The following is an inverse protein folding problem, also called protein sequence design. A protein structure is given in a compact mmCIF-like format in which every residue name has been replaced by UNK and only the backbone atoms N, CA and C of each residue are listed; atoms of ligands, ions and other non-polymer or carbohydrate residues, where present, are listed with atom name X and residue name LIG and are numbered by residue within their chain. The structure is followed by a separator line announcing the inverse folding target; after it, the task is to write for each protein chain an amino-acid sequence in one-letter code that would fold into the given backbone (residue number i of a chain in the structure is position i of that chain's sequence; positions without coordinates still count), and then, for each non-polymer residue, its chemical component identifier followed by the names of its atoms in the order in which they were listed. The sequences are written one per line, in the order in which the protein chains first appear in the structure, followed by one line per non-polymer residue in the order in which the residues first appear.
data_IF_996296548252
#
_entry.id   IF_996296548252
#
_cell.length_a   1.000
_cell.length_b   1.000
_cell.length_c   1.000
_cell.angle_alpha   90.00
_cell.angle_beta   90.00
_cell.angle_gamma   90.00
#
_symmetry.space_group_name_H-M   'P 1'
#
loop_
_entity.id
_entity.type
_entity.pdbx_description
1 polymer ?
#
# COMPACT_ATOMS: atom_id res chain seq x y z
N UNK A 1 -43.84 1.68 -2.54
CA UNK A 1 -44.69 1.15 -4.10
C UNK A 1 -44.49 2.34 -4.46
N UNK A 2 -44.76 2.33 -6.39
CA UNK A 2 -44.06 3.59 -7.06
C UNK A 2 -45.57 4.10 -7.10
N UNK A 3 -45.91 4.89 -8.35
CA UNK A 3 -47.50 5.41 -8.05
C UNK A 3 -48.53 4.49 -8.67
N UNK A 4 -48.23 3.36 -9.40
CA UNK A 4 -48.95 2.31 -9.73
C UNK A 4 -49.12 1.20 -8.98
N UNK A 5 -48.73 1.20 -7.60
CA UNK A 5 -48.83 0.48 -6.58
C UNK A 5 -48.38 -1.45 -6.86
N UNK A 6 -49.53 -2.20 -6.25
CA UNK A 6 -48.38 -3.19 -6.40
C UNK A 6 -49.37 -4.00 -7.77
N UNK A 7 -49.99 -3.58 -8.22
CA UNK A 7 -50.29 -4.44 -9.63
C UNK A 7 -50.31 -3.32 -11.11
N UNK A 8 -49.79 -2.22 -10.74
CA UNK A 8 -49.96 -1.06 -11.48
C UNK A 8 -48.48 -0.93 -12.57
N UNK A 9 -48.47 -0.73 -13.20
CA UNK A 9 -47.11 -0.67 -13.98
C UNK A 9 -46.29 0.94 -13.85
N UNK A 10 -45.26 0.92 -13.98
CA UNK A 10 -44.36 2.95 -14.17
C UNK A 10 -45.05 3.61 -15.01
N UNK A 11 -45.67 5.47 -14.74
CA UNK A 11 -46.27 5.83 -15.36
C UNK A 11 -45.27 6.63 -16.07
N UNK A 12 -45.08 7.27 -17.48
CA UNK A 12 -44.20 7.73 -18.21
C UNK A 12 -44.15 9.33 -17.94
N UNK A 13 -42.92 9.97 -17.52
CA UNK A 13 -42.75 11.12 -17.34
C UNK A 13 -43.50 11.34 -15.53
N UNK A 14 -43.47 10.94 -14.76
CA UNK A 14 -44.11 10.87 -13.50
C UNK A 14 -42.68 11.66 -12.67
N UNK A 15 -43.19 12.04 -12.06
CA UNK A 15 -42.17 13.20 -11.26
C UNK A 15 -42.74 12.92 -9.74
N UNK A 16 -42.13 12.53 -8.59
CA UNK A 16 -42.84 12.49 -7.22
C UNK A 16 -41.89 12.61 -6.29
N UNK A 17 -42.26 13.27 -5.08
CA UNK A 17 -41.12 13.64 -3.71
C UNK A 17 -42.40 12.56 -2.75
N UNK A 18 -41.86 12.08 -1.78
CA UNK A 18 -41.73 12.07 -0.79
C UNK A 18 -40.85 12.15 0.06
N UNK A 19 -41.24 12.50 1.64
CA UNK A 19 -40.28 12.78 2.98
C UNK A 19 -41.00 11.50 3.99
N UNK A 20 -40.86 10.82 4.51
CA UNK A 20 -40.57 9.75 5.77
C UNK A 20 -39.75 10.39 6.93
N UNK A 21 -40.57 10.78 7.89
CA UNK A 21 -40.20 11.03 9.25
C UNK A 21 -40.16 10.17 10.05
N UNK A 22 -39.02 10.07 11.14
CA UNK A 22 -39.64 9.29 12.21
C UNK A 22 -40.31 9.73 13.38
N UNK A 23 -40.89 8.60 13.82
CA UNK A 23 -42.40 8.65 14.31
C UNK A 23 -41.68 9.31 15.93
N UNK A 24 -40.72 8.52 16.16
CA UNK A 24 -39.57 8.99 18.00
C UNK A 24 -39.19 9.78 17.69
N UNK A 25 -38.73 10.42 18.76
CA UNK A 25 -38.11 11.47 18.80
C UNK A 25 -36.61 10.92 19.47
N UNK A 26 -35.45 11.51 18.49
CA UNK A 26 -33.99 11.21 18.95
C UNK A 26 -33.70 9.40 17.45
N UNK A 27 -34.80 9.29 16.71
CA UNK A 27 -34.67 8.33 15.86
C UNK A 27 -33.73 8.72 14.91
N UNK A 28 -33.81 7.43 13.92
CA UNK A 28 -33.11 8.43 12.41
C UNK A 28 -34.24 7.35 11.40
N UNK A 29 -33.79 7.54 10.03
CA UNK A 29 -34.62 6.39 9.32
C UNK A 29 -33.64 5.08 8.97
N UNK A 30 -33.93 4.53 8.27
CA UNK A 30 -32.97 3.23 7.08
C UNK A 30 -33.95 3.13 6.37
N UNK A 31 -33.58 3.19 5.35
CA UNK A 31 -34.27 2.33 4.00
C UNK A 31 -33.97 1.00 3.29
N UNK A 32 -34.41 0.26 2.92
CA UNK A 32 -33.98 -1.20 2.23
C UNK A 32 -34.74 -0.63 1.37
N UNK A 33 -33.97 -1.02 0.36
CA UNK A 33 -34.36 -1.90 -0.88
C UNK A 33 -34.53 -2.68 -1.10
N UNK A 34 -36.31 -3.74 -1.44
CA UNK A 34 -36.45 -5.11 -1.16
C UNK A 34 -36.59 -5.32 -3.10
N UNK A 35 -37.05 -4.03 -3.96
CA UNK A 35 -37.34 -4.54 -5.36
C UNK A 35 -36.33 -3.34 -5.87
N UNK A 36 -36.58 -3.85 -7.46
CA UNK A 36 -35.75 -2.37 -8.31
C UNK A 36 -36.03 -2.82 -9.59
N UNK A 37 -36.90 -2.94 -10.53
CA UNK A 37 -37.21 -3.24 -11.45
C UNK A 37 -37.91 -1.71 -12.41
N UNK A 38 -37.46 -0.79 -12.59
CA UNK A 38 -37.79 0.15 -13.14
C UNK A 38 -36.94 0.57 -14.54
N UNK A 39 -36.77 1.39 -15.33
CA UNK A 39 -36.48 1.31 -16.99
C UNK A 39 -35.28 2.14 -16.66
N UNK A 40 -33.94 1.70 -17.52
CA UNK A 40 -32.52 2.42 -17.54
C UNK A 40 -32.51 3.79 -17.52
N UNK A 41 -33.48 4.60 -18.26
CA UNK A 41 -33.68 5.63 -17.92
C UNK A 41 -34.24 6.63 -17.19
N UNK A 42 -35.26 6.20 -16.26
CA UNK A 42 -35.96 6.28 -14.60
C UNK A 42 -34.66 6.70 -13.94
N UNK A 43 -34.88 7.57 -13.05
CA UNK A 43 -34.20 7.83 -11.50
C UNK A 43 -34.78 8.27 -10.20
N UNK A 44 -33.72 7.72 -9.10
CA UNK A 44 -34.18 7.79 -7.75
C UNK A 44 -33.06 8.50 -7.38
N UNK A 45 -33.67 9.20 -6.60
CA UNK A 45 -32.90 10.31 -5.52
C UNK A 45 -33.26 9.84 -4.06
N UNK A 46 -32.37 9.61 -3.03
CA UNK A 46 -32.18 10.05 -1.69
C UNK A 46 -31.54 10.80 -1.37
N UNK A 47 -32.16 11.69 -0.47
CA UNK A 47 -31.39 13.09 0.23
C UNK A 47 -32.19 12.71 1.67
N UNK A 48 -30.96 13.02 2.61
CA UNK A 48 -31.16 13.01 3.82
C UNK A 48 -31.47 14.49 4.29
N UNK A 49 -32.88 14.14 5.49
CA UNK A 49 -33.05 15.79 5.59
C UNK A 49 -34.97 15.41 4.96
N UNK A 50 -35.40 16.40 5.49
CA UNK A 50 -36.90 16.65 5.10
C UNK A 50 -37.23 17.59 4.03
N UNK A 51 -36.28 17.86 3.12
CA UNK A 51 -36.73 18.44 1.53
C UNK A 51 -35.51 17.96 1.08
N UNK A 52 -36.01 17.99 -0.71
CA UNK A 52 -35.36 17.51 -1.94
C UNK A 52 -33.75 18.59 -1.83
N UNK A 53 -32.84 17.79 -1.88
CA UNK A 53 -31.25 18.74 -2.00
C UNK A 53 -31.11 18.92 -3.10
N UNK A 54 -30.40 20.09 -3.20
CA UNK A 54 -29.51 20.06 -4.76
C UNK A 54 -28.95 18.73 -4.99
N UNK A 55 -28.34 19.18 -6.32
CA UNK A 55 -27.85 17.67 -7.00
C UNK A 55 -26.22 17.50 -5.94
N UNK A 56 -25.79 18.38 -5.64
CA UNK A 56 -24.71 18.25 -4.97
C UNK A 56 -24.69 17.44 -3.27
N UNK A 57 -26.01 17.45 -2.89
CA UNK A 57 -26.72 16.70 -1.72
C UNK A 57 -26.92 15.14 -1.99
N UNK A 58 -26.80 14.93 -2.93
CA UNK A 58 -27.20 13.55 -3.60
C UNK A 58 -27.05 12.34 -3.64
N UNK A 59 -27.94 11.41 -2.14
CA UNK A 59 -26.63 10.54 -2.06
C UNK A 59 -26.64 8.73 -2.73
N UNK A 60 -27.45 9.17 -3.92
CA UNK A 60 -27.40 7.89 -4.63
C UNK A 60 -28.36 8.17 -6.20
N UNK A 61 -27.53 8.40 -7.03
CA UNK A 61 -28.48 8.03 -8.81
C UNK A 61 -28.78 6.62 -9.06
N UNK A 62 -30.03 5.92 -9.49
CA UNK A 62 -30.92 5.27 -9.34
C UNK A 62 -29.90 3.73 -10.54
N UNK A 63 -29.14 3.91 -10.70
CA UNK A 63 -28.42 3.20 -11.40
C UNK A 63 -27.69 2.24 -10.54
N UNK A 64 -27.22 2.59 -9.32
CA UNK A 64 -26.45 1.26 -8.47
C UNK A 64 -26.76 2.16 -7.24
N UNK A 65 -27.46 1.41 -6.87
CA UNK A 65 -28.20 1.49 -5.20
C UNK A 65 -27.43 0.83 -4.03
N UNK A 66 -27.30 1.17 -2.92
CA UNK A 66 -27.19 0.51 -1.90
C UNK A 66 -28.40 -0.28 -1.37
N UNK A 67 -28.22 -1.20 -1.28
CA UNK A 67 -29.17 -2.01 -0.45
C UNK A 67 -30.49 -1.40 0.85
N UNK A 68 -29.11 -0.96 1.86
CA UNK A 68 -29.37 0.01 3.06
C UNK A 68 -29.22 1.63 2.89
N UNK A 69 -29.80 2.53 3.18
CA UNK A 69 -29.83 3.68 3.46
C UNK A 69 -29.92 4.43 4.97
N UNK A 70 -29.23 4.41 5.81
CA UNK A 70 -29.02 5.39 6.98
C UNK A 70 -29.14 6.69 6.78
N UNK A 71 -30.47 7.36 7.24
CA UNK A 71 -30.49 8.97 7.37
C UNK A 71 -28.72 9.70 8.05
N UNK A 72 -28.42 10.58 7.96
CA UNK A 72 -27.23 11.25 9.15
C UNK A 72 -27.74 12.57 9.09
N UNK A 73 -28.86 13.20 8.86
CA UNK A 73 -29.83 14.13 8.64
C UNK A 73 -30.00 14.54 10.33
N UNK A 74 -30.05 15.83 10.96
CA UNK A 74 -30.62 15.97 12.74
C UNK A 74 -32.07 15.86 12.63
N UNK A 75 -32.66 16.33 11.51
CA UNK A 75 -34.17 15.78 11.69
C UNK A 75 -34.65 14.44 11.45
N UNK A 76 -33.07 13.23 11.20
CA UNK A 76 -33.38 11.85 11.15
C UNK A 76 -34.44 11.35 9.58
N UNK A 77 -34.82 12.59 8.76
CA UNK A 77 -35.75 11.89 8.06
C UNK A 77 -35.23 11.78 6.88
N UNK A 78 -35.57 11.10 5.44
CA UNK A 78 -35.28 10.55 4.15
C UNK A 78 -36.39 11.43 3.43
N UNK A 79 -35.65 12.54 2.83
CA UNK A 79 -36.95 12.47 1.07
C UNK A 79 -36.23 11.62 -0.31
N UNK A 80 -37.22 11.30 -0.23
CA UNK A 80 -37.10 10.41 -1.87
C UNK A 80 -37.59 11.39 -3.26
N UNK A 81 -37.13 11.60 -4.40
CA UNK A 81 -37.24 12.08 -5.55
C UNK A 81 -37.20 10.56 -6.63
N UNK A 82 -38.24 10.50 -6.86
CA UNK A 82 -38.65 9.36 -8.37
C UNK A 82 -38.94 10.17 -9.53
N UNK A 83 -38.41 10.17 -10.91
CA UNK A 83 -38.98 10.41 -11.93
C UNK A 83 -38.29 9.46 -12.62
N UNK A 84 -39.68 9.30 -13.60
CA UNK A 84 -39.63 8.26 -15.29
C UNK A 84 -39.54 9.34 -16.23
N UNK A 85 -38.66 8.46 -17.08
CA UNK A 85 -38.36 9.31 -18.29
C UNK A 85 -39.66 9.61 -19.40
N UNK A 86 -39.86 10.56 -20.14
CA UNK A 86 -41.28 11.02 -20.44
C UNK A 86 -41.51 9.81 -22.16
N UNK A 87 -40.54 9.06 -22.52
CA UNK A 87 -40.62 8.15 -23.48
C UNK A 87 -40.27 7.24 -23.17
N UNK A 88 -40.38 5.74 -23.88
CA UNK A 88 -39.91 4.23 -23.68
C UNK A 88 -41.11 3.54 -23.55
N UNK A 89 -40.39 2.34 -23.47
CA UNK A 89 -41.47 1.28 -23.06
C UNK A 89 -41.72 1.16 -21.43
N UNK A 90 -42.56 0.87 -21.20
CA UNK A 90 -42.72 0.38 -19.48
C UNK A 90 -43.28 -1.32 -19.48
N UNK A 91 -43.59 -2.24 -20.62
CA UNK A 91 -43.71 -3.21 -20.49
C UNK A 91 -43.03 -3.90 -19.74
N UNK A 92 -43.38 -4.87 -18.27
CA UNK A 92 -42.41 -5.70 -17.87
C UNK A 92 -41.18 -4.20 -16.67
N UNK A 93 -41.84 -4.09 -16.91
CA UNK A 93 -41.41 -2.67 -15.36
C UNK A 93 -42.69 -2.96 -14.26
N UNK A 94 -41.88 -3.17 -13.44
CA UNK A 94 -43.00 -3.38 -11.87
C UNK A 94 -42.71 -2.63 -11.07
N UNK A 95 -41.89 -2.12 -11.14
CA UNK A 95 -41.25 -0.40 -10.37
C UNK A 95 -40.13 -0.86 -9.48
N UNK A 96 -40.48 -0.70 -8.14
CA UNK A 96 -39.69 -0.80 -6.77
C UNK A 96 -40.40 -0.81 -5.55
N UNK A 97 -39.77 -1.59 -4.80
CA UNK A 97 -40.16 -1.57 -3.10
C UNK A 97 -39.30 -1.32 -2.25
N UNK A 98 -39.44 -0.37 -1.34
CA UNK A 98 -38.45 0.01 -0.29
C UNK A 98 -39.45 -0.32 0.81
N UNK A 99 -38.36 -0.62 2.12
CA UNK A 99 -39.27 -0.82 3.42
C UNK A 99 -38.14 0.60 4.11
N UNK A 100 -38.88 1.21 4.65
CA UNK A 100 -38.48 2.36 5.72
C UNK A 100 -39.04 2.11 7.18
N UNK A 101 -38.05 1.77 7.80
CA UNK A 101 -37.83 1.73 9.98
C UNK A 101 -37.19 2.60 10.18
N UNK A 102 -37.88 2.73 11.43
CA UNK A 102 -36.58 3.47 12.20
C UNK A 102 -35.49 2.79 12.80
N UNK A 103 -34.54 3.68 12.95
CA UNK A 103 -33.00 3.59 12.99
C UNK A 103 -32.38 3.85 14.42
N UNK A 104 -31.60 3.27 15.10
CA UNK A 104 -31.08 4.07 16.11
C UNK A 104 -29.48 4.08 15.40
N UNK A 105 -28.96 5.18 15.58
CA UNK A 105 -27.46 5.19 15.17
C UNK A 105 -26.59 5.10 15.99
N UNK A 106 -25.83 3.91 15.67
CA UNK A 106 -24.63 3.84 16.93
C UNK A 106 -23.53 4.08 16.74
N UNK A 107 -22.72 4.55 17.70
CA UNK A 107 -21.82 5.53 17.87
C UNK A 107 -20.74 4.55 17.41
N UNK A 108 -19.51 5.40 16.81
CA UNK A 108 -18.42 4.19 16.80
C UNK A 108 -17.48 3.34 17.66
N UNK A 109 -17.52 2.52 17.80
CA UNK A 109 -16.69 1.58 19.31
C UNK A 109 -16.18 0.52 18.30
N UNK A 110 -15.23 0.10 19.23
CA UNK A 110 -14.21 -0.81 18.85
C UNK A 110 -15.05 -2.33 18.32
N UNK A 111 -14.58 -2.89 17.46
CA UNK A 111 -15.60 -3.83 16.91
C UNK A 111 -14.81 -4.97 16.62
N UNK A 112 -13.55 -5.22 16.74
CA UNK A 112 -12.77 -6.32 16.53
C UNK A 112 -11.32 -5.74 16.93
N UNK A 113 -10.74 -6.75 17.03
CA UNK A 113 -8.52 -6.62 17.15
C UNK A 113 -8.47 -7.58 16.25
N UNK A 114 -7.19 -7.26 14.94
CA UNK A 114 -6.56 -8.76 14.45
C UNK A 114 -5.30 -8.58 14.82
N UNK A 115 -4.21 -9.44 14.97
CA UNK A 115 -3.14 -9.29 14.81
C UNK A 115 -2.47 -9.95 13.44
N UNK A 116 -1.75 -9.22 12.79
CA UNK A 116 -1.44 -9.27 11.11
C UNK A 116 0.34 -9.82 10.98
N UNK A 117 0.86 -11.12 11.21
CA UNK A 117 2.08 -10.92 10.51
C UNK A 117 2.91 -10.49 9.61
N UNK A 118 4.24 -10.07 9.92
CA UNK A 118 5.07 -9.85 8.73
C UNK A 118 5.71 -10.99 8.74
N UNK A 119 5.77 -11.49 7.64
CA UNK A 119 6.63 -12.48 6.90
C UNK A 119 8.42 -12.59 7.12
N UNK A 120 8.36 -11.24 7.40
CA UNK A 120 10.07 -11.58 7.92
C UNK A 120 10.20 -12.36 9.13
N UNK A 121 11.45 -13.03 9.11
CA UNK A 121 12.44 -13.86 9.79
C UNK A 121 13.92 -13.18 10.43
N UNK A 122 14.39 -12.54 9.18
CA UNK A 122 15.93 -11.97 9.30
C UNK A 122 15.52 -10.43 9.38
N UNK A 123 15.96 -9.82 10.33
CA UNK A 123 16.03 -8.67 10.82
C UNK A 123 17.85 -8.16 10.74
N UNK A 124 17.84 -6.98 9.69
CA UNK A 124 19.32 -6.50 9.79
C UNK A 124 19.93 -5.52 10.93
N UNK A 125 20.95 -5.96 11.08
CA UNK A 125 21.59 -4.60 11.93
C UNK A 125 21.83 -3.55 11.63
N UNK A 126 21.34 -2.65 12.61
CA UNK A 126 21.44 -1.54 12.25
C UNK A 126 20.16 -0.83 11.32
N UNK A 127 19.12 -1.43 10.73
CA UNK A 127 18.09 -1.12 10.52
C UNK A 127 16.70 -0.76 10.72
N UNK A 128 15.83 -0.73 10.15
CA UNK A 128 14.26 -0.64 10.68
C UNK A 128 13.57 -2.25 10.72
N UNK A 129 13.29 -3.00 11.74
CA UNK A 129 12.26 -3.69 11.10
C UNK A 129 10.40 -3.48 11.35
N UNK A 130 10.26 -3.94 10.18
CA UNK A 130 9.03 -3.95 10.42
C UNK A 130 8.26 -5.22 11.03
N UNK A 131 7.63 -5.37 12.55
CA UNK A 131 7.58 -6.99 13.30
C UNK A 131 6.10 -7.03 13.12
N UNK A 132 5.20 -6.40 13.11
CA UNK A 132 3.30 -7.06 12.69
C UNK A 132 2.64 -5.76 12.59
N UNK A 133 1.56 -6.01 12.63
CA UNK A 133 0.54 -5.19 12.14
C UNK A 133 -0.65 -5.30 12.70
N UNK A 134 -1.51 -4.50 13.79
CA UNK A 134 -2.57 -4.71 14.67
C UNK A 134 -3.65 -3.75 13.81
N UNK A 135 -4.37 -4.69 13.05
CA UNK A 135 -5.58 -4.05 12.43
C UNK A 135 -6.83 -3.89 13.58
N UNK A 136 -7.18 -2.85 13.90
CA UNK A 136 -7.97 -1.99 14.73
C UNK A 136 -9.53 -1.83 13.84
N UNK A 137 -10.63 -3.19 13.98
CA UNK A 137 -11.92 -2.78 13.26
C UNK A 137 -12.77 -2.11 14.24
N UNK A 138 -13.23 -0.57 13.47
CA UNK A 138 -14.20 0.16 14.24
C UNK A 138 -15.79 -0.18 13.59
N UNK A 139 -16.52 -0.22 14.02
CA UNK A 139 -17.95 -0.78 14.18
C UNK A 139 -18.89 0.83 14.36
N UNK A 140 -20.28 0.83 13.65
CA UNK A 140 -21.01 1.77 14.28
C UNK A 140 -21.26 2.39 12.60
N UNK A 141 -22.16 3.87 13.08
CA UNK A 141 -22.96 4.71 11.77
C UNK A 141 -21.86 6.21 12.05
N UNK A 142 -21.75 6.87 13.47
CA UNK A 142 -21.57 8.18 13.29
C UNK A 142 -20.67 8.23 15.00
N UNK A 143 -20.17 9.35 15.01
CA UNK A 143 -19.36 9.72 15.94
C UNK A 143 -18.16 9.94 15.90
N UNK A 144 -17.11 9.85 16.80
CA UNK A 144 -15.99 9.92 16.84
C UNK A 144 -15.46 8.64 17.56
N UNK A 145 -14.27 7.97 17.32
CA UNK A 145 -13.65 6.97 18.14
C UNK A 145 -12.29 7.05 18.10
N UNK A 146 -12.02 6.92 19.37
CA UNK A 146 -10.59 7.25 19.59
C UNK A 146 -9.78 6.09 20.17
N UNK A 147 -8.64 5.89 19.61
CA UNK A 147 -7.57 4.91 19.89
C UNK A 147 -6.67 5.71 21.21
N UNK A 148 -6.18 5.35 21.69
CA UNK A 148 -5.78 5.64 23.09
C UNK A 148 -4.27 5.18 23.42
N UNK A 149 -4.21 4.00 23.81
CA UNK A 149 -3.02 3.31 24.05
C UNK A 149 -2.91 2.10 22.81
N UNK A 150 -1.51 1.47 22.44
CA UNK A 150 -0.78 0.50 21.66
C UNK A 150 0.14 -0.21 22.83
N UNK A 151 -0.51 -1.35 23.60
CA UNK A 151 1.04 -1.97 24.13
C UNK A 151 1.66 -3.41 23.58
N UNK A 152 2.90 -3.60 23.62
CA UNK A 152 3.69 -4.43 23.13
C UNK A 152 4.71 -5.11 23.98
N UNK A 153 4.50 -6.62 24.00
CA UNK A 153 6.09 -6.87 25.08
C UNK A 153 6.89 -7.34 23.73
N UNK A 154 8.35 -6.89 24.43
CA UNK A 154 9.23 -7.87 23.49
C UNK A 154 9.64 -9.48 24.60
N UNK A 155 9.48 -10.03 25.38
CA UNK A 155 9.51 -11.30 25.93
C UNK A 155 9.77 -12.14 25.07
N UNK A 156 11.16 -12.97 25.08
CA UNK A 156 11.82 -13.96 24.44
C UNK A 156 12.88 -13.09 23.27
N UNK A 157 12.74 -12.12 23.41
CA UNK A 157 14.12 -10.74 23.03
C UNK A 157 15.58 -11.48 23.29
N UNK A 158 16.40 -11.95 22.79
CA UNK A 158 17.55 -12.13 23.34
C UNK A 158 18.16 -11.13 24.57
N UNK A 159 18.29 -10.04 24.17
CA UNK A 159 18.76 -8.88 24.99
C UNK A 159 17.90 -7.87 24.26
N UNK A 160 17.42 -6.79 25.23
CA UNK A 160 16.65 -5.74 25.30
C UNK A 160 17.47 -4.77 24.57
N UNK A 161 18.58 -4.85 24.71
CA UNK A 161 19.71 -3.59 23.66
C UNK A 161 19.84 -3.59 22.60
N UNK A 162 19.84 -4.96 21.90
CA UNK A 162 19.44 -5.22 20.37
C UNK A 162 17.72 -4.33 20.31
N UNK A 163 17.36 -3.53 20.28
CA UNK A 163 16.33 -2.64 19.84
C UNK A 163 16.76 -1.52 20.58
N UNK A 164 17.31 -0.95 19.71
CA UNK A 164 17.47 0.43 19.61
C UNK A 164 16.61 1.51 20.52
N UNK A 165 15.33 1.82 19.88
CA UNK A 165 14.12 2.10 19.92
C UNK A 165 12.78 1.53 19.08
N UNK A 166 11.67 1.48 19.37
CA UNK A 166 10.27 1.38 18.70
C UNK A 166 9.38 2.47 18.48
N UNK A 167 8.49 2.25 17.35
CA UNK A 167 7.57 2.84 16.75
C UNK A 167 6.63 2.36 16.16
N UNK A 168 5.28 2.96 16.50
CA UNK A 168 3.95 3.04 15.54
C UNK A 168 3.69 3.51 14.83
N UNK A 169 3.33 2.74 13.52
CA UNK A 169 3.37 3.88 12.31
C UNK A 169 1.45 3.41 11.94
N UNK A 170 0.74 4.54 11.70
CA UNK A 170 -1.13 4.26 11.03
C UNK A 170 -0.59 4.42 9.92
N UNK A 171 -1.60 3.49 9.02
CA UNK A 171 -1.97 3.84 7.47
C UNK A 171 -3.34 3.91 7.13
N UNK A 172 -4.04 4.40 8.22
CA UNK A 172 -5.49 4.08 8.29
C UNK A 172 -5.88 2.83 7.72
N UNK A 173 -6.71 3.03 6.44
CA UNK A 173 -7.02 1.63 5.74
C UNK A 173 -6.45 0.99 4.88
N UNK A 174 -5.13 1.92 4.38
CA UNK A 174 -4.20 1.12 3.64
C UNK A 174 -3.21 -0.25 4.17
N UNK A 175 -3.63 -1.30 3.18
CA UNK A 175 -2.63 -2.48 3.73
C UNK A 175 -0.96 -2.66 3.75
N UNK A 176 -0.28 -1.24 2.81
CA UNK A 176 0.52 -1.45 2.36
C UNK A 176 1.37 -0.07 3.58
N UNK A 177 2.76 -0.93 4.60
CA UNK A 177 3.34 0.10 5.13
C UNK A 177 3.97 1.22 4.82
N UNK A 178 3.68 1.84 5.82
CA UNK A 178 3.94 3.90 5.11
C UNK A 178 5.02 3.84 6.63
N UNK A 179 5.80 5.12 6.52
CA UNK A 179 6.42 5.57 7.72
C UNK A 179 6.36 6.69 7.63
N UNK A 180 5.00 7.39 7.14
CA UNK A 180 5.21 8.52 7.21
C UNK A 180 3.72 9.74 8.52
N UNK A 181 2.77 8.53 8.90
CA UNK A 181 2.34 8.80 10.46
C UNK A 181 2.67 7.87 11.12
N UNK A 182 3.68 8.32 12.23
CA UNK A 182 3.99 8.00 13.84
C UNK A 182 2.45 8.19 14.53
N UNK A 183 2.14 7.14 15.18
CA UNK A 183 1.38 7.00 16.24
C UNK A 183 1.90 7.09 17.70
N UNK A 184 1.71 8.32 18.36
CA UNK A 184 2.88 8.06 19.41
C UNK A 184 3.78 8.89 19.48
N UNK A 185 4.82 8.38 20.35
CA UNK A 185 6.50 8.77 20.49
C UNK A 185 7.21 7.99 20.02
N UNK A 186 8.32 7.99 19.67
CA UNK A 186 9.33 6.67 19.68
C UNK A 186 9.71 6.71 20.96
N UNK A 187 9.88 5.23 21.81
CA UNK A 187 10.20 4.74 22.81
C UNK A 187 11.05 3.94 22.63
N UNK A 188 12.39 3.95 23.48
CA UNK A 188 13.43 3.14 23.81
C UNK A 188 14.10 2.26 24.65
N UNK A 189 12.89 2.43 25.94
CA UNK A 189 12.89 1.55 27.04
C UNK A 189 11.48 1.13 26.91
N UNK A 190 11.59 -0.31 27.59
CA UNK A 190 9.93 -1.22 28.38
C UNK A 190 9.77 -0.11 29.53
N UNK A 191 7.91 -0.01 29.54
CA UNK A 191 7.73 -0.94 28.34
C UNK A 191 6.74 -0.25 27.18
N UNK A 192 6.80 -0.84 26.19
CA UNK A 192 6.46 -0.50 24.82
C UNK A 192 4.99 0.10 24.44
N UNK A 193 4.49 0.92 25.79
CA UNK A 193 3.45 1.75 25.53
C UNK A 193 3.13 2.92 24.81
N UNK A 194 2.67 2.74 23.65
CA UNK A 194 2.54 3.77 22.67
C UNK A 194 1.48 4.52 23.19
N UNK A 195 1.56 5.63 23.55
CA UNK A 195 0.31 6.63 23.59
C UNK A 195 -0.16 7.42 23.08
N UNK A 196 -1.02 7.72 22.24
CA UNK A 196 -1.30 8.71 21.17
C UNK A 196 -2.92 8.71 20.89
N UNK A 197 -3.24 9.75 19.82
CA UNK A 197 -4.90 10.72 19.98
C UNK A 197 -5.07 10.43 18.30
N UNK A 198 -5.07 9.12 18.10
CA UNK A 198 -5.96 8.39 16.98
C UNK A 198 -7.33 8.54 16.89
N UNK A 199 -7.80 9.69 16.04
CA UNK A 199 -9.19 10.04 15.79
C UNK A 199 -9.96 9.41 14.33
N UNK A 200 -10.58 8.30 14.60
CA UNK A 200 -11.80 7.74 13.56
C UNK A 200 -12.59 8.22 13.16
N UNK A 201 -13.61 8.98 11.92
CA UNK A 201 -14.81 9.35 12.13
C UNK A 201 -15.87 8.68 11.18
N UNK A 202 -15.10 7.29 10.64
CA UNK A 202 -15.92 6.68 10.03
C UNK A 202 -16.18 5.16 10.33
N UNK A 203 -16.17 3.87 10.25
CA UNK A 203 -16.47 3.05 10.26
C UNK A 203 -15.17 2.02 9.77
N UNK A 204 -14.24 1.43 9.71
CA UNK A 204 -13.35 0.45 8.94
C UNK A 204 -12.23 -0.23 9.57
N UNK A 205 -11.28 -0.85 9.05
CA UNK A 205 -10.22 -1.72 8.95
C UNK A 205 -9.13 -0.46 9.42
N UNK A 206 -8.11 -0.37 10.46
CA UNK A 206 -7.22 1.12 10.72
C UNK A 206 -6.17 0.06 10.86
N UNK A 207 -5.27 0.31 10.74
CA UNK A 207 -3.61 -0.60 10.21
C UNK A 207 -2.55 0.40 11.05
N UNK A 208 -1.89 -0.53 12.21
CA UNK A 208 -1.05 0.31 13.31
C UNK A 208 0.67 -0.83 13.23
N UNK A 209 1.44 -0.08 12.58
CA UNK A 209 2.26 -1.25 12.35
C UNK A 209 3.88 -0.95 12.98
N UNK A 210 3.87 -2.12 14.14
CA UNK A 210 5.28 -1.75 14.81
C UNK A 210 6.51 -1.89 14.15
N UNK A 211 7.14 -0.93 14.68
CA UNK A 211 8.64 -1.58 13.87
C UNK A 211 9.64 -1.00 15.12
N UNK A 212 10.97 -2.02 14.75
CA UNK A 212 11.77 -1.62 15.93
C UNK A 212 12.74 -0.93 15.17
N UNK A 213 13.60 -0.46 15.80
CA UNK A 213 14.90 -0.07 14.77
C UNK A 213 16.40 -1.08 15.86
N UNK A 214 16.51 -2.29 14.94
CA UNK A 214 17.92 -2.90 15.45
C UNK A 214 18.79 -2.05 15.80
N UNK A 215 19.58 -2.62 16.85
CA UNK A 215 20.67 -1.73 17.30
C UNK A 215 21.75 -2.06 16.39
N UNK A 216 22.97 -0.47 16.05
CA UNK A 216 24.06 -1.35 15.40
C UNK A 216 25.34 -2.10 15.59
N UNK A 217 25.11 -2.52 17.03
CA UNK A 217 25.86 -3.03 18.17
C UNK A 217 25.11 -4.73 18.28
N UNK A 218 23.87 -4.79 18.15
CA UNK A 218 23.58 -6.04 17.92
C UNK A 218 23.99 -7.21 17.41
N UNK A 219 23.60 -8.32 18.15
CA UNK A 219 24.48 -9.28 17.78
C UNK A 219 24.29 -10.43 16.91
N UNK A 220 24.80 -10.63 15.88
CA UNK A 220 24.30 -11.56 14.59
C UNK A 220 23.82 -13.14 15.73
N UNK A 221 23.12 -13.58 14.84
CA UNK A 221 21.89 -14.67 15.69
C UNK A 221 21.05 -14.43 16.68
N UNK A 222 21.01 -13.51 17.68
CA UNK A 222 20.26 -12.92 18.47
C UNK A 222 18.71 -12.91 18.00
N UNK A 223 17.39 -13.21 18.97
CA UNK A 223 16.29 -13.58 18.57
C UNK A 223 15.99 -12.12 18.54
N UNK A 224 14.70 -11.08 18.21
CA UNK A 224 14.25 -10.26 18.87
C UNK A 224 12.51 -10.97 18.36
N UNK A 225 12.04 -10.43 19.35
CA UNK A 225 10.56 -10.77 19.42
C UNK A 225 9.67 -9.60 19.48
N UNK A 226 8.02 -9.52 19.06
CA UNK A 226 7.00 -8.38 19.24
C UNK A 226 5.84 -9.37 19.76
N UNK A 227 5.21 -9.18 20.66
CA UNK A 227 4.28 -9.83 20.95
C UNK A 227 2.95 -8.48 21.25
N UNK A 228 1.93 -8.57 20.57
CA UNK A 228 0.89 -7.05 20.77
C UNK A 228 -0.17 -7.46 21.72
N UNK A 229 0.08 -6.61 23.32
CA UNK A 229 -0.41 -7.17 24.06
C UNK A 229 -2.39 -6.39 24.36
N UNK A 230 -2.42 -5.18 24.53
CA UNK A 230 -3.98 -4.77 24.78
C UNK A 230 -3.90 -3.65 23.29
N UNK A 231 -4.91 -2.83 23.62
CA UNK A 231 -5.36 -1.83 22.76
C UNK A 231 -5.80 -0.86 23.72
N UNK A 232 -6.08 0.21 24.36
CA UNK A 232 -6.89 1.23 24.39
C UNK A 232 -7.41 2.04 24.05
N UNK A 233 -9.12 2.12 23.73
CA UNK A 233 -9.76 3.02 22.84
C UNK A 233 -11.14 3.41 23.38
N UNK A 234 -11.24 4.81 23.83
CA UNK A 234 -12.47 5.24 24.60
C UNK A 234 -12.15 4.95 25.71
N UNK A 235 -10.74 5.12 26.61
CA UNK A 235 -10.93 5.00 27.88
C UNK A 235 -10.60 3.36 28.62
N UNK A 236 -10.95 2.64 27.42
CA UNK A 236 -10.96 1.09 27.86
C UNK A 236 -10.31 0.12 27.32
N UNK A 237 -9.15 -0.47 28.46
CA UNK A 237 -8.26 -1.61 27.58
C UNK A 237 -9.05 -2.63 27.52
N UNK A 238 -8.11 -3.37 26.37
CA UNK A 238 -8.93 -4.56 25.61
C UNK A 238 -7.74 -5.66 25.49
N UNK A 239 -7.75 -6.32 26.04
CA UNK A 239 -6.69 -7.37 25.88
C UNK A 239 -6.73 -8.37 24.36
N UNK A 240 -5.45 -8.53 23.83
CA UNK A 240 -5.89 -9.43 22.63
C UNK A 240 -5.45 -10.69 22.99
N UNK A 241 -6.60 -11.35 22.95
CA UNK A 241 -6.79 -12.54 23.29
C UNK A 241 -5.85 -13.95 22.87
N UNK A 242 -6.00 -13.65 21.36
CA UNK A 242 -4.93 -14.41 20.77
C UNK A 242 -3.52 -13.83 19.74
N UNK A 243 -2.79 -13.32 21.31
CA UNK A 243 -1.23 -12.72 20.44
C UNK A 243 -0.68 -13.59 19.09
N UNK A 244 -0.43 -13.36 18.49
CA UNK A 244 0.48 -13.41 17.25
C UNK A 244 1.78 -12.87 17.46
N UNK A 245 2.71 -13.43 18.22
CA UNK A 245 4.34 -13.44 18.31
C UNK A 245 4.82 -13.17 17.15
N UNK A 246 5.47 -11.75 16.71
CA UNK A 246 6.82 -11.41 15.57
C UNK A 246 7.69 -12.09 15.88
N UNK A 247 8.62 -13.27 15.61
CA UNK A 247 10.26 -13.39 16.10
C UNK A 247 10.80 -13.67 14.28
N UNK A 248 11.89 -13.30 14.36
CA UNK A 248 13.02 -13.52 13.60
C UNK A 248 14.68 -13.27 14.15
N UNK A 249 15.61 -13.41 13.46
CA UNK A 249 16.77 -13.42 14.09
C UNK A 249 17.82 -12.31 13.08
N UNK A 250 18.97 -11.61 14.06
CA UNK A 250 19.36 -10.56 13.77
C UNK A 250 19.94 -11.11 12.63
N UNK A 251 20.85 -10.56 11.64
CA UNK A 251 21.67 -10.92 10.45
C UNK A 251 22.80 -9.63 10.54
N UNK A 252 23.78 -10.20 10.11
CA UNK A 252 24.93 -9.22 9.24
C UNK A 252 24.37 -9.11 7.78
N UNK A 253 24.31 -7.53 7.54
CA UNK A 253 24.64 -7.37 6.01
C UNK A 253 25.75 -7.24 5.57
N UNK A 254 25.67 -7.36 4.07
CA UNK A 254 26.61 -7.38 3.36
C UNK A 254 26.99 -6.22 2.89
N UNK A 255 28.31 -5.96 3.19
CA UNK A 255 29.77 -4.94 2.91
C UNK A 255 30.94 -5.47 2.41
N UNK A 256 31.53 -4.01 1.87
CA UNK A 256 32.56 -3.97 0.87
C UNK A 256 32.95 -3.77 0.37
N UNK A 257 34.24 -4.19 -0.56
CA UNK A 257 34.65 -3.93 -1.22
C UNK A 257 34.95 -5.65 -2.26
N UNK A 258 34.50 -6.00 -3.72
CA UNK A 258 34.31 -7.27 -4.08
C UNK A 258 34.51 -7.23 -5.50
N UNK A 259 35.47 -8.27 -6.12
CA UNK A 259 35.63 -8.27 -7.97
C UNK A 259 35.17 -8.91 -8.45
N UNK A 260 34.49 -8.41 -9.64
CA UNK A 260 33.04 -9.36 -10.50
C UNK A 260 34.29 -9.78 -11.65
N UNK A 261 33.87 -10.82 -12.34
CA UNK A 261 35.01 -11.28 -13.86
C UNK A 261 35.44 -12.97 -13.89
N UNK A 262 35.74 -13.18 -15.05
CA UNK A 262 36.00 -14.33 -15.44
C UNK A 262 37.52 -14.89 -14.72
N UNK A 263 38.12 -14.23 -13.85
CA UNK A 263 39.11 -14.67 -12.97
C UNK A 263 39.04 -15.44 -12.22
N UNK A 264 40.05 -16.64 -12.18
CA UNK A 264 40.12 -17.29 -11.09
C UNK A 264 40.68 -16.41 -9.55
N UNK A 265 40.74 -15.24 -9.64
CA UNK A 265 40.20 -14.70 -8.36
C UNK A 265 39.70 -13.24 -8.02
N UNK A 266 38.17 -13.43 -9.29
CA UNK A 266 36.92 -12.75 -9.10
C UNK A 266 36.60 -13.50 -7.69
N UNK A 267 35.99 -12.49 -7.35
CA UNK A 267 35.03 -12.72 -5.93
C UNK A 267 33.40 -13.59 -6.65
N UNK A 268 33.03 -13.21 -7.63
CA UNK A 268 31.35 -13.15 -8.72
C UNK A 268 31.97 -13.78 -10.05
N UNK A 269 31.69 -14.25 -10.14
CA UNK A 269 31.76 -14.55 -12.08
C UNK A 269 30.88 -13.99 -13.05
N UNK A 270 29.62 -13.10 -12.00
CA UNK A 270 28.55 -12.19 -13.05
C UNK A 270 28.46 -11.04 -12.44
N UNK A 271 27.34 -9.78 -12.85
CA UNK A 271 26.86 -8.96 -11.79
C UNK A 271 25.71 -9.65 -11.78
N UNK A 272 25.38 -10.19 -11.69
CA UNK A 272 23.95 -11.17 -11.15
C UNK A 272 23.95 -11.52 -10.12
N UNK A 273 25.20 -12.75 -10.05
CA UNK A 273 25.44 -13.18 -8.60
C UNK A 273 26.15 -12.49 -7.42
N UNK A 274 26.73 -10.98 -7.88
CA UNK A 274 27.15 -10.05 -7.18
C UNK A 274 26.13 -8.84 -7.03
N UNK A 275 24.98 -9.07 -7.67
CA UNK A 275 23.92 -8.57 -6.89
C UNK A 275 22.86 -9.45 -5.76
N UNK A 276 23.02 -10.22 -6.09
CA UNK A 276 21.87 -11.33 -5.58
C UNK A 276 22.77 -12.02 -3.79
N UNK A 277 23.93 -11.47 -3.89
CA UNK A 277 24.98 -11.74 -2.32
C UNK A 277 23.81 -10.50 -1.20
N UNK A 278 23.48 -9.42 -2.31
CA UNK A 278 23.10 -8.72 -1.19
C UNK A 278 21.34 -9.17 -1.05
N UNK A 279 20.99 -10.18 -1.47
CA UNK A 279 19.37 -10.17 -1.15
C UNK A 279 19.07 -10.47 0.02
N UNK A 280 19.71 -10.34 1.39
CA UNK A 280 19.25 -9.90 2.43
C UNK A 280 19.71 -8.82 3.19
N UNK A 281 20.11 -7.37 2.53
CA UNK A 281 20.29 -6.37 3.03
C UNK A 281 21.63 -6.29 3.04
N UNK A 282 22.19 -5.01 3.38
CA UNK A 282 23.67 -4.36 3.33
C UNK A 282 23.65 -3.20 4.54
N UNK A 283 25.24 -3.28 5.54
CA UNK A 283 24.94 -2.76 6.86
C UNK A 283 26.17 -1.99 6.60
N UNK A 284 26.79 -1.38 5.17
CA UNK A 284 28.01 -0.86 4.84
C UNK A 284 28.28 -0.43 3.31
N UNK A 285 29.04 -0.12 3.27
CA UNK A 285 29.37 0.12 1.36
C UNK A 285 29.53 -0.79 1.02
N UNK A 286 28.97 -1.07 0.08
CA UNK A 286 29.24 -2.33 -0.89
C UNK A 286 29.78 -1.44 -2.36
N UNK A 287 30.94 -2.58 -3.04
CA UNK A 287 31.33 -1.47 -4.37
C UNK A 287 31.82 -3.09 -4.93
N UNK A 288 30.72 -3.23 -6.32
CA UNK A 288 31.49 -4.41 -6.75
C UNK A 288 32.96 -3.82 -8.17
N UNK A 289 33.90 -3.98 -8.15
CA UNK A 289 34.93 -3.80 -9.27
C UNK A 289 35.29 -4.82 -10.31
N UNK A 290 34.47 -4.20 -11.81
CA UNK A 290 34.12 -5.09 -12.90
C UNK A 290 35.62 -5.32 -12.97
N UNK A 291 35.78 -6.60 -13.50
CA UNK A 291 37.27 -6.67 -14.46
C UNK A 291 36.88 -6.40 -15.73
N UNK A 292 38.30 -6.23 -16.51
CA UNK A 292 38.09 -6.00 -18.28
C UNK A 292 37.12 -6.63 -18.75
N UNK A 293 36.45 -6.46 -18.92
CA UNK A 293 36.10 -7.53 -20.15
C UNK A 293 34.36 -7.28 -20.44
N UNK A 294 33.62 -7.88 -21.13
CA UNK A 294 32.22 -7.98 -21.84
C UNK A 294 31.33 -9.16 -21.14
N UNK A 295 30.44 -8.35 -20.58
CA UNK A 295 29.22 -8.76 -19.41
C UNK A 295 28.03 -8.86 -20.73
N UNK A 296 27.53 -10.01 -21.13
CA UNK A 296 26.69 -10.52 -21.74
C UNK A 296 25.28 -11.08 -20.71
N UNK A 297 25.03 -9.88 -20.15
CA UNK A 297 23.87 -9.72 -19.38
C UNK A 297 22.96 -8.89 -18.90
N UNK A 298 22.01 -9.12 -18.25
CA UNK A 298 20.85 -7.83 -17.83
C UNK A 298 20.70 -7.75 -16.29
N UNK A 299 21.11 -6.75 -15.88
CA UNK A 299 21.12 -6.38 -14.94
C UNK A 299 19.74 -5.64 -13.74
N UNK A 300 19.58 -6.50 -12.80
CA UNK A 300 18.32 -5.54 -12.15
C UNK A 300 19.04 -5.62 -10.56
N UNK A 301 18.43 -4.45 -10.29
CA UNK A 301 19.33 -4.41 -9.26
C UNK A 301 17.16 -3.74 -8.30
N UNK A 302 16.96 -4.73 -7.40
CA UNK A 302 15.90 -4.62 -6.78
C UNK A 302 16.25 -3.70 -5.74
N UNK A 303 14.85 -3.74 -4.52
CA UNK A 303 15.12 -3.04 -3.58
C UNK A 303 15.65 -3.50 -2.36
N UNK A 304 17.24 -3.34 -2.41
CA UNK A 304 17.70 -3.78 -1.31
C UNK A 304 17.80 -2.95 0.41
N UNK A 305 17.27 -3.82 1.15
CA UNK A 305 17.41 -3.19 2.61
C UNK A 305 18.63 -2.41 2.93
N UNK A 306 18.54 -1.61 4.30
CA UNK A 306 19.55 -0.74 4.96
C UNK A 306 20.29 -0.11 3.61
N UNK A 307 20.39 0.47 2.47
CA UNK A 307 20.92 1.40 1.65
C UNK A 307 20.49 2.80 2.53
N UNK A 308 21.23 3.70 2.85
CA UNK A 308 21.46 4.91 2.79
C UNK A 308 22.28 5.86 2.69
N UNK A 309 22.76 7.32 2.84
CA UNK A 309 23.42 8.11 2.75
C UNK A 309 25.08 7.64 2.75
N UNK A 310 25.32 6.38 3.49
CA UNK A 310 26.20 6.02 4.54
C UNK A 310 26.60 4.27 3.43
N UNK A 311 25.37 3.77 3.72
CA UNK A 311 25.20 2.13 3.06
C UNK A 311 24.78 2.18 1.76
N UNK A 312 25.97 2.51 0.57
CA UNK A 312 25.51 2.82 -0.64
C UNK A 312 26.33 1.73 -1.59
N UNK A 313 25.38 1.60 -2.84
CA UNK A 313 25.87 0.37 -3.49
C UNK A 313 26.69 0.88 -4.85
N UNK A 314 27.67 0.57 -5.36
CA UNK A 314 28.62 1.14 -5.93
C UNK A 314 28.83 -0.48 -7.25
N UNK A 315 28.39 -0.33 -8.50
CA UNK A 315 29.22 -1.18 -9.80
C UNK A 315 30.10 -0.39 -10.47
N UNK A 316 31.24 -0.31 -10.17
CA UNK A 316 32.18 0.52 -11.00
C UNK A 316 33.35 -0.87 -11.74
N UNK A 317 33.81 0.42 -13.18
CA UNK A 317 35.00 -0.36 -14.04
C UNK A 317 36.14 -0.82 -12.81
N UNK A 318 36.78 -1.54 -12.63
CA UNK A 318 37.90 -1.57 -11.86
C UNK A 318 39.39 -0.40 -12.01
N UNK A 319 39.02 -1.10 -13.67
CA UNK A 319 40.37 0.46 -14.37
C UNK A 319 39.48 2.05 -14.02
N UNK A 320 37.93 1.93 -13.97
CA UNK A 320 37.71 3.15 -13.57
C UNK A 320 37.97 4.00 -15.05
N UNK A 321 37.72 3.30 -16.83
CA UNK A 321 37.87 3.10 -17.68
C UNK A 321 36.67 2.51 -18.31
N UNK A 322 35.76 3.40 -18.82
CA UNK A 322 34.26 2.71 -19.36
C UNK A 322 34.44 1.99 -20.81
N UNK A 323 35.56 2.17 -21.28
CA UNK A 323 36.20 1.62 -22.41
C UNK A 323 36.79 -0.19 -21.98
N UNK A 324 37.08 -0.09 -20.88
CA UNK A 324 38.18 -1.76 -20.28
C UNK A 324 36.37 -2.50 -20.12
N UNK A 325 35.17 -1.80 -19.75
CA UNK A 325 34.06 -2.80 -19.26
C UNK A 325 32.76 -2.34 -19.81
N UNK A 326 32.46 -2.94 -20.72
CA UNK A 326 31.08 -3.51 -21.39
C UNK A 326 29.83 -4.25 -20.81
N UNK A 327 29.03 -3.71 -20.67
CA UNK A 327 27.34 -4.73 -20.36
C UNK A 327 26.73 -4.34 -21.42
N UNK A 328 26.06 -5.98 -21.92
CA UNK A 328 25.37 -5.92 -23.24
C UNK A 328 24.71 -6.79 -22.70
N UNK A 329 23.02 -6.09 -22.79
CA UNK A 329 21.87 -6.97 -22.82
C UNK A 329 21.93 -7.36 -24.34
N UNK A 330 21.59 -8.89 -23.78
CA UNK A 330 21.31 -9.39 -24.94
C UNK A 330 19.69 -9.79 -25.36
N UNK A 331 18.95 -11.02 -25.61
CA UNK A 331 17.70 -10.99 -26.24
C UNK A 331 16.49 -10.33 -24.94
N UNK A 332 15.97 -9.87 -25.65
CA UNK A 332 14.56 -9.26 -24.85
C UNK A 332 13.88 -10.24 -24.30
N UNK A 333 13.62 -10.58 -23.16
CA UNK A 333 12.37 -11.33 -22.92
C UNK A 333 11.52 -10.77 -22.00
N UNK A 334 10.57 -10.18 -22.91
CA UNK A 334 9.04 -9.36 -22.24
C UNK A 334 8.38 -10.13 -21.27
N UNK A 335 8.41 -9.50 -20.14
CA UNK A 335 7.98 -9.93 -18.75
C UNK A 335 6.39 -10.61 -19.01
N UNK A 336 5.52 -11.68 -18.70
CA UNK A 336 4.63 -12.18 -19.13
C UNK A 336 3.57 -11.75 -17.81
N UNK A 337 3.14 -10.57 -18.61
CA UNK A 337 2.47 -9.40 -18.07
C UNK A 337 0.68 -9.28 -18.86
N UNK A 338 -0.20 -8.08 -18.68
CA UNK A 338 -1.10 -8.19 -19.50
C UNK A 338 -0.69 -6.73 -20.37
N UNK A 339 -0.87 -6.76 -21.12
CA UNK A 339 -0.73 -5.76 -22.50
C UNK A 339 -1.21 -4.41 -21.64
N UNK A 340 -1.47 -4.25 -20.77
CA UNK A 340 -1.50 -2.76 -20.58
C UNK A 340 -0.21 -2.78 -19.54
N UNK A 341 0.52 -3.45 -18.64
CA UNK A 341 1.39 -3.47 -18.33
C UNK A 341 2.64 -3.99 -18.78
N UNK A 342 2.70 -4.63 -19.94
CA UNK A 342 3.70 -4.94 -20.57
C UNK A 342 4.91 -3.99 -20.65
N UNK A 343 4.32 -2.33 -21.22
CA UNK A 343 5.21 -1.34 -21.76
C UNK A 343 6.01 -0.91 -19.99
N UNK A 344 5.40 -0.94 -19.02
CA UNK A 344 5.74 -0.94 -17.68
C UNK A 344 6.36 -1.94 -16.96
N UNK A 345 6.27 -3.04 -17.11
CA UNK A 345 6.62 -4.52 -16.45
C UNK A 345 7.85 -4.51 -17.27
N UNK A 346 8.82 -3.75 -18.56
CA UNK A 346 9.99 -4.26 -18.98
C UNK A 346 10.94 -3.91 -18.78
N UNK A 347 12.03 -4.15 -18.57
CA UNK A 347 13.65 -3.76 -18.04
C UNK A 347 14.43 -2.99 -18.98
N UNK A 348 14.88 -2.31 -18.18
CA UNK A 348 16.22 -1.97 -19.04
C UNK A 348 17.79 -2.98 -18.87
N UNK A 349 18.54 -2.66 -19.84
CA UNK A 349 19.85 -3.46 -20.03
C UNK A 349 20.41 -3.54 -18.45
N UNK A 350 20.33 -2.26 -17.88
CA UNK A 350 20.83 -2.33 -16.10
C UNK A 350 18.98 -1.18 -15.53
N UNK A 351 18.90 -2.12 -14.72
CA UNK A 351 17.13 -1.99 -14.56
C UNK A 351 17.98 -1.85 -12.57
N UNK A 352 17.51 -0.06 -12.28
CA UNK A 352 17.41 -0.10 -10.93
C UNK A 352 15.72 -0.21 -10.27
N UNK A 353 15.33 -0.99 -9.75
CA UNK A 353 14.00 -1.20 -9.17
C UNK A 353 13.34 -0.81 -8.17
N UNK A 354 13.17 0.20 -7.46
CA UNK A 354 13.55 0.54 -5.50
C UNK A 354 14.65 0.37 -4.93
N UNK A 355 15.71 0.11 -5.56
CA UNK A 355 17.18 0.15 -4.99
C UNK A 355 17.60 1.76 -4.69
N UNK A 356 18.02 2.41 -3.82
CA UNK A 356 18.01 3.65 -3.40
C UNK A 356 19.84 3.69 -3.30
N UNK A 357 20.54 4.78 -3.07
CA UNK A 357 21.50 5.17 -3.19
C UNK A 357 23.20 4.29 -3.43
N UNK A 358 22.10 4.03 -5.47
CA UNK A 358 22.81 3.41 -6.28
C UNK A 358 23.57 3.91 -7.14
N UNK A 359 25.04 3.50 -7.35
CA UNK A 359 26.06 4.24 -8.62
C UNK A 359 26.19 2.97 -9.53
N UNK A 360 26.44 3.53 -10.23
CA UNK A 360 26.65 3.27 -11.87
C UNK A 360 28.08 4.12 -12.24
N UNK A 361 29.35 3.42 -12.39
CA UNK A 361 30.60 4.21 -12.50
C UNK A 361 31.58 3.74 -13.75
N UNK A 362 31.36 4.44 -14.64
CA UNK A 362 33.25 4.06 -15.37
C UNK A 362 32.81 2.43 -16.33
N UNK A 363 31.61 2.43 -16.82
CA UNK A 363 30.98 1.24 -17.79
C UNK A 363 30.31 1.43 -18.97
N UNK A 364 30.65 0.81 -19.82
CA UNK A 364 29.51 1.18 -21.58
C UNK A 364 28.54 0.05 -21.14
N UNK A 365 27.17 0.50 -21.43
CA UNK A 365 26.30 -0.11 -21.48
C UNK A 365 25.59 -0.13 -23.15
N UNK A 366 25.28 -1.19 -23.47
CA UNK A 366 24.33 -1.28 -24.60
C UNK A 366 23.61 -2.72 -24.76
N UNK A 367 22.91 -2.42 -26.07
CA UNK A 367 21.98 -3.75 -26.18
C UNK A 367 22.34 -3.95 -27.92
N UNK A 368 22.25 -5.30 -27.91
CA UNK A 368 21.74 -5.88 -29.21
C UNK A 368 20.70 -6.24 -29.85
N UNK A 369 19.63 -5.86 -28.72
CA UNK A 369 18.46 -6.10 -29.30
C UNK A 369 17.73 -4.87 -29.06
N UNK A 370 16.71 -4.27 -30.03
CA UNK A 370 15.70 -2.89 -30.29
C UNK A 370 14.86 -3.15 -29.39
N UNK A 371 14.37 -4.10 -28.50
CA UNK A 371 13.00 -4.74 -27.75
C UNK A 371 13.04 -4.12 -26.46
N UNK A 372 14.45 -3.70 -25.75
CA UNK A 372 14.45 -2.79 -24.69
C UNK A 372 13.95 -1.63 -24.88
N UNK A 373 12.98 -1.02 -23.64
CA UNK A 373 12.10 0.35 -23.71
C UNK A 373 13.75 1.09 -22.98
N UNK A 374 14.56 0.89 -22.71
CA UNK A 374 15.80 1.69 -22.14
C UNK A 374 17.15 1.12 -22.07
N UNK A 375 18.10 1.46 -22.19
CA UNK A 375 19.49 1.19 -21.97
C UNK A 375 19.71 0.86 -20.39
N UNK A 376 19.61 1.90 -19.29
CA UNK A 376 19.36 2.36 -18.33
C UNK A 376 17.71 2.33 -17.69
N UNK A 377 17.48 1.55 -16.86
CA UNK A 377 16.18 2.28 -16.37
C UNK A 377 15.38 2.35 -14.64
N UNK A 378 15.46 3.31 -14.29
CA UNK A 378 14.85 3.76 -13.27
C UNK A 378 13.47 3.63 -13.06
N UNK A 379 12.45 2.32 -12.33
CA UNK A 379 11.61 2.56 -11.66
C UNK A 379 11.33 2.23 -9.75
N UNK A 380 9.66 2.12 -9.69
CA UNK A 380 9.36 1.55 -8.82
C UNK A 380 10.32 2.34 -7.40
N UNK A 381 10.21 3.61 -7.41
CA UNK A 381 10.40 4.57 -6.69
C UNK A 381 11.90 4.90 -6.34
N UNK A 382 12.66 4.46 -7.11
CA UNK A 382 14.14 4.44 -6.81
C UNK A 382 15.23 5.89 -6.83
N UNK A 383 15.65 6.05 -5.82
CA UNK A 383 16.04 7.31 -5.34
C UNK A 383 17.08 7.37 -4.68
N UNK A 384 18.40 8.55 -5.50
CA UNK A 384 19.71 8.86 -5.37
C UNK A 384 20.03 8.35 -5.77
N UNK A 385 19.81 7.70 -7.27
CA UNK A 385 20.72 6.62 -8.50
C UNK A 385 21.69 7.68 -9.03
N UNK A 386 22.38 7.46 -9.43
CA UNK A 386 24.06 8.37 -10.05
C UNK A 386 24.45 7.31 -11.15
N UNK A 387 24.34 7.87 -12.29
CA UNK A 387 25.14 6.98 -13.43
C UNK A 387 26.15 7.96 -13.74
N UNK A 388 27.64 7.62 -13.70
CA UNK A 388 28.51 8.61 -14.26
C UNK A 388 29.55 8.12 -15.03
N UNK A 389 30.78 8.52 -15.79
CA UNK A 389 31.43 8.40 -16.65
C UNK A 389 31.23 7.38 -17.31
N UNK A 390 30.23 6.84 -17.26
CA UNK A 390 29.82 5.75 -18.67
C UNK A 390 29.58 6.41 -19.96
N UNK A 391 29.60 5.07 -20.91
CA UNK A 391 29.48 4.95 -22.25
C UNK A 391 28.12 4.48 -22.28
N UNK A 392 26.95 5.19 -22.66
CA UNK A 392 25.83 4.40 -23.18
C UNK A 392 25.03 4.39 -24.30
N UNK A 393 25.18 3.60 -25.23
CA UNK A 393 24.29 3.78 -26.23
C UNK A 393 23.71 2.72 -26.94
N UNK A 394 23.08 2.82 -28.27
CA UNK A 394 22.46 1.68 -29.02
C UNK A 394 22.86 1.46 -30.37
N UNK A 395 23.06 0.33 -30.64
CA UNK A 395 23.40 -0.27 -32.07
C UNK A 395 22.91 0.40 -32.84
N UNK A 396 21.28 0.42 -32.72
CA UNK A 396 19.99 0.16 -34.02
C UNK A 396 18.70 1.09 -33.13
N UNK A 397 18.36 1.72 -34.25
CA UNK A 397 17.02 2.29 -34.17
C UNK A 397 16.32 3.69 -32.85
N UNK A 398 15.65 4.04 -33.60
CA UNK A 398 15.44 5.52 -33.09
C UNK A 398 14.53 5.68 -31.56
N UNK A 399 14.00 4.46 -31.12
CA UNK A 399 13.02 4.06 -30.31
C UNK A 399 13.19 3.82 -28.20
N UNK A 400 14.69 3.74 -28.74
CA UNK A 400 15.36 3.25 -27.23
C UNK A 400 15.37 4.14 -26.52
N UNK A 401 15.34 4.80 -25.26
CA UNK A 401 15.89 5.41 -24.10
C UNK A 401 17.18 5.20 -23.89
N UNK A 402 18.18 6.70 -23.75
CA UNK A 402 19.40 5.69 -23.03
C UNK A 402 19.20 5.67 -21.69
N UNK A 403 18.59 6.61 -21.06
CA UNK A 403 17.93 6.59 -19.94
C UNK A 403 16.68 6.89 -19.79
N UNK A 404 15.84 6.45 -18.90
CA UNK A 404 14.13 5.93 -18.66
C UNK A 404 14.23 6.40 -17.19
N UNK A 405 13.36 7.30 -16.59
CA UNK A 405 12.82 7.15 -15.28
C UNK A 405 11.64 7.12 -15.40
N UNK A 406 11.02 5.92 -14.79
CA UNK A 406 9.16 4.93 -14.53
C UNK A 406 8.74 5.36 -13.55
N UNK A 407 7.83 6.30 -13.27
CA UNK A 407 7.40 6.35 -11.93
C UNK A 407 5.62 5.70 -12.26
N UNK A 408 5.35 4.55 -11.27
CA UNK A 408 3.69 4.94 -11.63
C UNK A 408 3.49 5.43 -9.94
N UNK A 409 2.22 6.39 -10.97
CA UNK A 409 1.37 6.81 -9.87
C UNK A 409 0.30 5.69 -9.76
N UNK A 410 0.76 4.94 -8.43
CA UNK A 410 -0.34 3.92 -7.60
C UNK A 410 -1.01 5.47 -7.39
N UNK A 411 -2.29 5.25 -7.75
CA UNK A 411 -3.58 5.59 -7.60
C UNK A 411 -3.82 4.65 -6.13
N UNK A 412 -4.19 5.18 -5.04
CA UNK A 412 -4.47 4.18 -3.95
C UNK A 412 -5.52 3.25 -4.92
N UNK A 413 -5.84 2.18 -4.67
CA UNK A 413 -6.77 1.18 -5.03
C UNK A 413 -7.61 1.12 -4.36
N UNK A 414 -8.76 2.35 -4.27
CA UNK A 414 -9.72 2.11 -3.49
C UNK A 414 -10.69 1.43 -3.76
N UNK A 415 -10.53 0.05 -3.37
CA UNK A 415 -11.26 -0.89 -3.22
C UNK A 415 -11.85 -1.53 -1.78
#
# INVERSE_FOLDING_TARGET
YDEGGVEGGITRGFKGTVTFEPEHAGKTLKLTLKKWNIGGSDKMYVYYGGEKGDEEDLLIESTKYPQEVVSFSEDGKITLYFQTASYGSSTGLDGFEIEVSEYEIQPLSLGGLKVVPVNERSFLRGANAVMLRVDVEIKGDKGEFTLDALKFSNEGTSFSTDIASARVYCTDTVSVFMNTNQYGETLKELPYQFDGNYTATLPGIYKFWLVYDISGDALTGNTIKATPVSVTAQGTETQIEEPFSAEGYIVEGFKGTYTVGVSDKADYASIGDAVNAMKDGIDGPVVFELENGTYNEVVNIAEIKGTSAVNTITIKSKSGSYRDVKIVGGRYIAPDVDSNEKVHAGYGVVTVAGADYFTLDGVTVTSSDVSYPAIVRLKDASCYVTVRNCYLYTEMSADMSLIETYSRNIAADTN
#
